data_IF_171070963009
#
_entry.id   IF_171070963009
#
_cell.length_a   1.000
_cell.length_b   1.000
_cell.length_c   1.000
_cell.angle_alpha   90.00
_cell.angle_beta   90.00
_cell.angle_gamma   90.00
#
_symmetry.space_group_name_H-M   'P 1'
#
loop_
_entity.id
_entity.type
_entity.pdbx_description
1 polymer ?
#
# COMPACT_ATOMS: atom_id res chain seq x y z
N UNK A 1 -13.77 -19.16 -2.63
CA UNK A 1 -14.60 -17.91 -1.45
C UNK A 1 -13.97 -18.26 -0.19
N UNK A 2 -13.59 -16.95 0.32
CA UNK A 2 -12.74 -16.99 1.96
C UNK A 2 -14.00 -16.85 2.88
N UNK A 3 -14.62 -17.75 3.09
CA UNK A 3 -15.63 -17.70 4.53
C UNK A 3 -14.61 -17.21 5.80
N UNK A 4 -14.75 -16.18 6.24
CA UNK A 4 -14.30 -15.39 7.28
C UNK A 4 -12.62 -15.48 7.32
N UNK A 5 -12.37 -15.51 6.13
CA UNK A 5 -10.68 -15.53 5.63
C UNK A 5 -10.58 -13.73 4.81
N UNK A 6 -10.28 -12.44 5.37
CA UNK A 6 -9.75 -11.53 4.45
C UNK A 6 -8.95 -11.50 3.68
N UNK A 7 -9.20 -10.87 2.48
CA UNK A 7 -7.65 -10.87 1.94
C UNK A 7 -7.16 -9.76 2.73
N UNK A 8 -5.55 -10.25 2.49
CA UNK A 8 -4.42 -8.96 2.84
C UNK A 8 -4.05 -8.23 2.17
N UNK A 9 -4.20 -6.70 2.64
CA UNK A 9 -3.93 -5.73 2.20
C UNK A 9 -2.99 -4.88 2.94
N UNK A 10 -1.26 -4.84 2.31
CA UNK A 10 -0.60 -3.95 3.44
C UNK A 10 -0.81 -2.47 2.98
N UNK A 11 -0.77 -1.66 3.46
CA UNK A 11 -0.84 -0.13 3.29
C UNK A 11 0.55 0.62 3.75
N UNK A 12 0.85 2.05 3.50
CA UNK A 12 2.05 2.27 3.66
C UNK A 12 2.05 3.84 3.61
N UNK A 13 0.60 3.91 3.71
CA UNK A 13 0.00 5.79 2.97
C UNK A 13 -0.82 5.24 3.85
N UNK A 14 -1.20 6.78 4.84
CA UNK A 14 -2.45 7.27 5.94
C UNK A 14 -3.17 7.52 5.05
N UNK A 15 -3.28 8.49 3.74
CA UNK A 15 -4.05 8.72 3.13
C UNK A 15 -5.41 6.95 2.61
N UNK A 16 -4.40 6.42 2.10
CA UNK A 16 -4.89 5.23 1.38
C UNK A 16 -5.73 4.63 2.41
N UNK A 17 -5.27 4.71 3.58
CA UNK A 17 -5.49 4.07 4.96
C UNK A 17 -7.64 4.59 4.88
N UNK A 18 -7.71 5.87 5.68
CA UNK A 18 -8.35 6.56 5.49
C UNK A 18 -9.43 6.30 4.17
N UNK A 19 -9.06 6.53 3.02
CA UNK A 19 -9.48 7.14 2.04
C UNK A 19 -10.59 5.33 1.76
N UNK A 20 -9.89 3.90 1.80
CA UNK A 20 -10.59 2.95 1.63
C UNK A 20 -11.36 2.49 3.00
N UNK A 21 -11.19 2.98 4.17
CA UNK A 21 -11.36 2.48 5.32
C UNK A 21 -12.98 3.20 4.98
N UNK A 22 -13.17 4.45 4.51
CA UNK A 22 -14.85 5.40 4.29
C UNK A 22 -15.39 4.83 3.48
N UNK A 23 -14.56 4.35 2.42
CA UNK A 23 -15.38 3.75 1.16
C UNK A 23 -15.63 2.65 0.95
N UNK A 24 -15.41 2.02 1.38
CA UNK A 24 -15.60 0.68 1.04
C UNK A 24 -16.14 -0.24 2.19
N UNK A 25 -16.76 -1.49 2.11
CA UNK A 25 -17.11 -2.93 2.68
C UNK A 25 -15.93 -4.05 2.27
N UNK A 26 -14.78 -3.81 2.20
CA UNK A 26 -13.92 -4.24 1.40
C UNK A 26 -13.81 -5.90 2.46
N UNK A 27 -13.94 -7.15 1.86
CA UNK A 27 -13.57 -8.00 2.98
C UNK A 27 -11.80 -8.38 2.65
N UNK A 28 -11.73 -7.73 3.88
CA UNK A 28 -10.01 -7.49 3.36
C UNK A 28 -9.54 -7.29 4.83
N UNK A 29 -8.09 -7.91 5.34
CA UNK A 29 -7.65 -7.19 6.77
C UNK A 29 -6.82 -6.07 6.11
N UNK A 30 -6.65 -5.00 6.84
CA UNK A 30 -5.74 -3.85 6.69
C UNK A 30 -4.35 -3.87 7.23
N UNK A 31 -3.13 -4.04 6.84
CA UNK A 31 -2.12 -4.12 7.83
C UNK A 31 -1.41 -2.74 7.27
N UNK A 32 -0.71 -2.15 8.18
CA UNK A 32 -0.45 -0.69 8.09
C UNK A 32 1.53 -0.79 8.53
N UNK A 33 2.02 -0.53 7.23
CA UNK A 33 3.84 -0.48 7.93
C UNK A 33 3.89 0.55 7.51
N UNK A 34 4.51 1.44 8.87
CA UNK A 34 5.33 2.71 8.26
C UNK A 34 6.77 2.19 8.48
N UNK A 35 7.43 3.56 8.51
CA UNK A 35 9.01 3.89 8.36
C UNK A 35 9.37 4.47 9.55
N UNK A 36 8.10 4.83 10.14
CA UNK A 36 8.92 5.31 11.75
C UNK A 36 7.25 4.86 12.18
N UNK A 37 7.54 5.13 13.63
CA UNK A 37 6.38 4.82 14.51
C UNK A 37 5.23 5.60 14.37
N UNK A 38 5.89 7.45 14.40
CA UNK A 38 4.60 8.28 14.16
C UNK A 38 3.42 7.88 12.79
N UNK A 39 4.51 7.45 11.66
CA UNK A 39 3.55 7.10 10.24
C UNK A 39 2.21 5.97 10.90
N UNK A 40 3.14 4.88 11.48
CA UNK A 40 2.72 3.47 11.90
C UNK A 40 1.46 3.96 12.91
N UNK A 41 1.39 5.14 13.66
CA UNK A 41 -0.02 4.93 14.76
C UNK A 41 -1.15 6.10 13.82
N UNK A 42 -0.39 6.62 13.28
CA UNK A 42 -1.21 7.39 12.29
C UNK A 42 -2.32 6.59 11.94
N UNK A 43 -1.90 5.54 10.58
CA UNK A 43 -2.14 4.72 9.90
C UNK A 43 -3.41 3.81 10.78
N UNK A 44 -2.92 3.57 12.03
CA UNK A 44 -3.54 2.93 13.15
C UNK A 44 -4.74 3.82 13.43
N UNK A 45 -5.16 4.79 13.42
CA UNK A 45 -5.94 5.54 13.78
C UNK A 45 -6.36 5.95 12.42
N UNK A 46 -6.15 6.02 11.81
CA UNK A 46 -7.11 6.14 10.56
C UNK A 46 -7.62 4.68 10.25
N UNK A 47 -7.68 3.54 10.65
CA UNK A 47 -8.29 2.24 10.72
C UNK A 47 -7.57 1.45 10.58
N UNK A 48 -6.53 1.52 10.29
CA UNK A 48 -5.99 0.09 10.12
C UNK A 48 -6.10 -1.30 11.26
N UNK A 49 -6.34 -2.30 10.73
CA UNK A 49 -6.72 -3.41 12.05
C UNK A 49 -5.11 -3.44 12.83
N UNK A 50 -3.98 -3.78 11.88
CA UNK A 50 -2.90 -3.54 12.54
C UNK A 50 -1.72 -3.22 12.05
N UNK A 51 -0.80 -2.90 12.96
CA UNK A 51 0.47 -1.97 12.39
C UNK A 51 1.95 -2.65 12.78
N UNK A 52 2.65 -2.21 11.52
CA UNK A 52 4.00 -2.94 12.66
C UNK A 52 5.34 -1.73 11.88
N UNK A 53 6.56 -1.43 12.19
CA UNK A 53 7.56 0.22 12.11
C UNK A 53 8.62 -0.64 11.65
N UNK A 54 8.96 -0.70 10.43
CA UNK A 54 10.42 -0.32 10.38
C UNK A 54 10.89 -1.40 9.24
N UNK A 55 12.06 -1.79 9.27
CA UNK A 55 12.71 -2.41 7.89
C UNK A 55 12.22 -3.77 7.66
N UNK A 56 12.46 -4.32 8.74
CA UNK A 56 12.36 -5.90 9.09
C UNK A 56 10.50 -6.61 9.00
N UNK A 57 9.55 -5.39 9.81
CA UNK A 57 8.38 -5.22 9.15
C UNK A 57 7.81 -4.91 7.63
N UNK A 58 8.58 -4.34 6.80
CA UNK A 58 8.45 -4.14 5.71
C UNK A 58 8.81 -5.61 5.07
N UNK A 59 10.15 -6.23 5.28
CA UNK A 59 10.32 -6.81 4.55
C UNK A 59 9.42 -8.33 4.88
N UNK A 60 9.11 -8.51 6.42
CA UNK A 60 8.35 -9.55 6.83
C UNK A 60 6.50 -9.20 5.77
N UNK A 61 6.34 -8.33 6.04
CA UNK A 61 4.64 -8.36 5.27
C UNK A 61 4.78 -8.11 3.82
N UNK A 62 5.97 -7.90 3.21
CA UNK A 62 6.04 -7.67 1.58
C UNK A 62 5.67 -9.28 1.01
N UNK A 63 6.20 -10.12 2.24
CA UNK A 63 5.46 -12.13 2.13
C UNK A 63 3.88 -12.25 2.02
N UNK A 64 4.00 -11.17 3.55
CA UNK A 64 2.28 -11.45 3.32
C UNK A 64 1.12 -11.13 2.79
N UNK A 65 1.39 -9.81 2.36
CA UNK A 65 0.48 -9.20 1.89
C UNK A 65 -0.11 -9.91 0.23
N UNK A 66 -1.48 -9.92 -0.50
CA UNK A 66 -1.81 -10.26 -1.48
C UNK A 66 -1.44 -8.67 -2.47
N UNK A 67 -2.38 -8.13 -1.85
CA UNK A 67 -2.37 -6.20 -2.57
C UNK A 67 -1.07 -5.35 -1.65
N UNK A 68 -0.19 -4.59 -1.88
CA UNK A 68 0.53 -3.36 -1.36
C UNK A 68 -0.42 -2.12 -2.41
N UNK A 69 -0.34 -1.18 -0.95
CA UNK A 69 -0.52 -0.14 -1.62
C UNK A 69 0.26 0.98 -0.64
N UNK A 70 0.54 2.36 -1.85
CA UNK A 70 1.63 3.18 -1.39
C UNK A 70 2.32 3.90 -2.26
N UNK A 71 3.03 5.01 -2.05
CA UNK A 71 3.31 6.06 -2.67
C UNK A 71 4.64 4.89 -3.41
N UNK A 72 4.84 5.49 -4.88
CA UNK A 72 5.29 5.10 -5.65
C UNK A 72 7.14 4.87 -5.12
N UNK A 73 7.66 5.83 -4.48
CA UNK A 73 8.84 5.71 -3.63
C UNK A 73 9.54 4.56 -2.78
N UNK A 74 8.46 3.63 -2.17
CA UNK A 74 8.17 2.39 -1.65
C UNK A 74 9.49 1.48 -2.19
N UNK A 75 8.92 1.33 -3.93
CA UNK A 75 10.54 1.01 -4.69
C UNK A 75 11.47 1.42 -5.00
N UNK A 76 11.69 2.58 -4.48
CA UNK A 76 13.15 3.05 -4.76
C UNK A 76 13.82 2.81 -3.74
N UNK A 77 15.37 2.39 -3.35
CA UNK A 77 16.17 2.67 -2.61
C UNK A 77 16.70 4.10 -2.01
N UNK A 78 16.16 4.28 -1.22
CA UNK A 78 16.62 5.97 -0.61
C UNK A 78 15.75 6.57 -0.84
N UNK A 79 14.46 5.89 -1.38
CA UNK A 79 13.01 6.76 -1.45
C UNK A 79 12.62 7.51 0.36
N UNK A 80 11.82 8.55 0.10
CA UNK A 80 11.34 9.02 1.14
C UNK A 80 12.46 9.47 2.08
N UNK A 81 12.83 10.59 1.46
CA UNK A 81 14.06 11.11 2.29
C UNK A 81 15.11 10.10 2.92
N UNK A 82 15.35 8.94 2.31
CA UNK A 82 16.41 8.32 2.88
C UNK A 82 15.80 7.24 4.07
N UNK A 83 14.46 7.01 4.36
CA UNK A 83 13.99 5.90 5.07
C UNK A 83 13.45 4.65 4.21
N UNK A 84 13.33 4.97 3.36
CA UNK A 84 13.36 3.60 2.15
C UNK A 84 14.77 3.09 2.13
N UNK A 85 15.17 1.92 2.71
CA UNK A 85 16.18 0.89 2.40
C UNK A 85 16.17 0.26 1.36
N UNK A 86 17.61 0.27 0.77
CA UNK A 86 17.33 -0.69 -0.55
C UNK A 86 17.14 -2.23 -0.42
N UNK A 87 16.94 -2.91 1.02
CA UNK A 87 16.15 -4.13 1.28
C UNK A 87 14.57 -3.81 1.32
N UNK A 88 14.43 -3.02 1.64
CA UNK A 88 13.23 -2.30 1.88
C UNK A 88 12.33 -2.04 0.40
N UNK A 89 13.23 -1.67 -0.38
CA UNK A 89 12.87 -1.35 -2.19
C UNK A 89 12.67 -2.97 -2.38
N UNK A 90 13.93 -3.30 -2.27
CA UNK A 90 13.86 -4.84 -2.96
C UNK A 90 12.88 -5.78 -2.52
N UNK A 91 12.41 -5.96 -1.08
CA UNK A 91 11.22 -6.58 -0.76
C UNK A 91 10.09 -6.40 -1.46
N UNK A 92 9.59 -4.93 -0.94
CA UNK A 92 8.42 -4.24 -1.98
C UNK A 92 8.50 -4.63 -3.17
N UNK A 93 9.75 -4.69 -4.17
CA UNK A 93 9.64 -4.36 -5.77
C UNK A 93 9.49 -6.04 -6.22
N UNK A 94 10.13 -6.99 -5.10
CA UNK A 94 10.24 -8.32 -5.81
C UNK A 94 9.41 -9.07 -4.82
N UNK A 95 8.35 -8.86 -4.04
CA UNK A 95 7.46 -9.08 -3.70
C UNK A 95 6.29 -9.80 -4.70
N UNK A 96 5.15 -10.57 -4.72
CA UNK A 96 4.51 -11.68 -5.31
C UNK A 96 3.08 -11.07 -5.53
N UNK A 97 3.23 -9.77 -4.20
CA UNK A 97 1.87 -8.77 -4.24
C UNK A 97 1.69 -8.13 -5.25
N UNK A 98 0.46 -7.82 -5.63
CA UNK A 98 -0.27 -7.02 -6.33
C UNK A 98 0.57 -5.56 -6.13
N UNK A 99 0.80 -4.67 -6.76
CA UNK A 99 1.32 -3.54 -5.98
C UNK A 99 0.49 -2.05 -6.78
N UNK A 100 -0.30 -1.58 -6.18
CA UNK A 100 -1.28 -0.29 -6.53
C UNK A 100 -0.13 0.81 -5.85
N UNK A 101 -0.21 1.68 -6.76
CA UNK A 101 1.11 3.03 -6.34
C UNK A 101 0.52 4.11 -6.73
N UNK A 102 0.63 5.35 -5.88
CA UNK A 102 0.15 6.31 -6.19
C UNK A 102 1.87 7.34 -6.58
N UNK A 103 1.23 8.15 -7.82
CA UNK A 103 3.12 9.21 -8.51
C UNK A 103 2.90 9.81 -7.55
N UNK A 104 4.16 10.06 -7.11
CA UNK A 104 4.89 11.36 -6.77
C UNK A 104 5.87 12.08 -7.55
N UNK A 105 5.13 13.54 -6.63
CA UNK A 105 6.33 15.00 -7.72
C UNK A 105 7.64 15.06 -6.70
N UNK A 106 7.75 13.90 -5.47
CA UNK A 106 8.98 14.52 -4.73
C UNK A 106 10.49 13.51 -5.25
N UNK A 107 10.26 12.83 -5.98
CA UNK A 107 11.32 11.84 -6.69
C UNK A 107 11.11 12.29 -8.07
N UNK A 108 12.34 11.55 -8.36
CA UNK A 108 12.80 11.42 -9.58
C UNK A 108 12.06 10.80 -10.74
N UNK A 109 11.09 10.11 -10.58
CA UNK A 109 10.45 9.05 -11.69
C UNK A 109 9.18 10.06 -11.78
N UNK A 110 9.04 9.72 -13.33
CA UNK A 110 7.96 10.58 -14.02
C UNK A 110 7.23 9.23 -14.79
N UNK A 111 6.19 9.59 -15.29
CA UNK A 111 5.48 8.17 -15.36
C UNK A 111 4.62 8.71 -16.56
N UNK A 112 4.85 8.00 -17.60
CA UNK A 112 4.78 8.43 -19.24
C UNK A 112 2.70 7.69 -18.94
N UNK A 113 2.04 8.58 -18.29
CA UNK A 113 0.61 8.05 -18.62
C UNK A 113 -0.09 9.46 -18.59
N UNK A 114 0.22 10.32 -19.07
CA UNK A 114 -0.58 11.95 -19.48
C UNK A 114 0.08 13.05 -18.03
N UNK A 115 -0.89 13.85 -18.41
CA UNK A 115 -0.58 14.96 -17.23
C UNK A 115 -0.80 14.69 -15.77
N UNK A 116 0.07 15.34 -15.16
CA UNK A 116 -0.28 14.77 -13.33
C UNK A 116 -1.80 15.48 -13.30
N UNK A 117 -2.44 14.94 -12.19
CA UNK A 117 -3.94 14.79 -11.70
C UNK A 117 -3.47 15.65 -9.98
N UNK A 118 -4.34 15.70 -9.95
CA UNK A 118 -4.79 16.36 -8.65
C UNK A 118 -4.61 14.78 -7.86
N UNK A 119 -4.57 14.48 -6.28
CA UNK A 119 -4.13 13.52 -5.59
C UNK A 119 -5.35 12.76 -5.13
N UNK A 120 -6.50 13.42 -5.30
CA UNK A 120 -7.83 12.83 -5.19
C UNK A 120 -8.12 11.87 -6.33
N UNK A 121 -7.77 11.98 -7.46
CA UNK A 121 -8.15 11.30 -9.16
C UNK A 121 -7.82 10.25 -8.50
N UNK A 122 -6.36 9.91 -8.24
CA UNK A 122 -5.38 8.74 -7.92
C UNK A 122 -5.64 8.34 -6.59
N UNK A 123 -6.33 8.85 -5.43
CA UNK A 123 -7.09 8.08 -4.58
C UNK A 123 -8.06 7.06 -4.94
N UNK A 124 -9.07 8.01 -6.14
CA UNK A 124 -10.30 7.45 -6.47
C UNK A 124 -9.82 6.32 -7.48
N UNK A 125 -8.22 6.31 -8.23
CA UNK A 125 -8.19 5.23 -9.19
C UNK A 125 -7.49 3.71 -8.23
N UNK A 126 -7.03 4.51 -7.17
CA UNK A 126 -6.78 3.36 -6.28
C UNK A 126 -7.44 2.32 -5.51
N UNK A 127 -8.39 3.08 -5.00
CA UNK A 127 -9.32 2.05 -4.46
C UNK A 127 -10.63 1.30 -6.24
N UNK A 128 -10.51 2.12 -7.37
CA UNK A 128 -11.04 0.81 -8.11
C UNK A 128 -10.28 -0.17 -8.31
N UNK A 129 -8.83 0.07 -8.31
CA UNK A 129 -7.67 -1.07 -8.59
C UNK A 129 -7.85 -1.94 -7.43
N UNK A 130 -7.58 -1.57 -6.54
CA UNK A 130 -7.61 -2.43 -5.33
C UNK A 130 -9.38 -3.32 -5.29
N UNK A 131 -10.22 -2.82 -5.55
CA UNK A 131 -12.01 -3.64 -5.71
C UNK A 131 -11.38 -4.46 -6.80
N UNK A 132 -11.06 -3.90 -7.77
CA UNK A 132 -11.01 -4.98 -8.91
C UNK A 132 -10.10 -6.08 -8.86
N UNK A 133 -9.08 -6.08 -8.04
CA UNK A 133 -7.92 -6.63 -7.27
C UNK A 133 -8.14 -7.87 -6.69
N UNK A 134 -9.45 -7.61 -5.51
CA UNK A 134 -9.98 -8.62 -4.77
C UNK A 134 -10.83 -9.12 -5.22
N UNK A 135 -11.61 -8.26 -6.44
CA UNK A 135 -12.45 -9.62 -7.11
C UNK A 135 -11.88 -10.41 -7.94
N UNK A 136 -10.91 -10.23 -8.45
CA UNK A 136 -9.99 -11.34 -9.07
C UNK A 136 -9.29 -12.38 -8.37
N UNK A 137 -8.79 -11.61 -6.74
CA UNK A 137 -8.41 -12.84 -6.14
C UNK A 137 -9.21 -13.76 -5.91
N UNK A 138 -10.85 -13.27 -5.50
CA UNK A 138 -11.83 -14.22 -5.23
C UNK A 138 -12.66 -15.22 -6.18
N UNK A 139 -12.55 -14.65 -7.60
CA UNK A 139 -12.52 -15.02 -8.52
C UNK A 139 -11.75 -16.45 -8.38
N UNK A 140 -10.35 -17.04 -7.96
CA UNK A 140 -9.02 -17.76 -8.44
C UNK A 140 -9.10 -18.21 -6.97
N UNK A 141 -9.88 -18.06 -6.45
CA UNK A 141 -9.96 -19.02 -5.21
C UNK A 141 -10.76 -20.71 -4.82
#
# INVERSE_FOLDING_TARGET
>A
HFFGRPFKVLKVDKTLVEYCTRLSDFHAQFRAVGTNSLATAAMLRAGADEGATGENAVIFNAKWAHVMMGPIGVLTPNGLLGEVSAAMAAAVGGSEAVKILLPSHRCSIRLAVGEPQPLQVYLDEAVKLLDKELQRLEEEA
#
